data_IF_536989831070
#
_entry.id   IF_536989831070
#
_cell.length_a   1.000
_cell.length_b   1.000
_cell.length_c   1.000
_cell.angle_alpha   90.00
_cell.angle_beta   90.00
_cell.angle_gamma   90.00
#
_symmetry.space_group_name_H-M   'P 1'
#
loop_
_entity.id
_entity.type
_entity.pdbx_description
1 polymer ?
#
# COMPACT_ATOMS: atom_id res chain seq x y z
N UNK A 1 3.99 -15.45 -20.32
CA UNK A 1 4.53 -16.31 -19.72
C UNK A 1 4.37 -15.83 -18.38
N UNK A 2 3.66 -15.71 -17.18
CA UNK A 2 4.26 -15.35 -16.20
C UNK A 2 5.66 -15.75 -15.80
N UNK A 3 6.45 -14.94 -15.11
CA UNK A 3 7.88 -14.99 -14.43
C UNK A 3 7.63 -15.27 -13.14
N UNK A 4 8.65 -15.60 -12.50
CA UNK A 4 8.19 -16.01 -10.58
C UNK A 4 9.19 -14.41 -10.17
N UNK A 5 8.54 -13.45 -10.65
CA UNK A 5 9.60 -12.25 -9.56
C UNK A 5 9.72 -12.20 -8.21
N UNK A 6 10.51 -11.66 -7.75
CA UNK A 6 10.94 -11.52 -6.13
C UNK A 6 9.46 -10.35 -5.47
N UNK A 7 8.93 -10.90 -4.64
CA UNK A 7 7.72 -10.58 -3.76
C UNK A 7 6.20 -10.73 -4.72
N UNK A 8 6.56 -11.06 -5.95
CA UNK A 8 4.82 -11.05 -6.65
C UNK A 8 3.99 -12.10 -6.37
N UNK A 9 2.78 -11.56 -6.62
CA UNK A 9 1.69 -12.39 -6.26
C UNK A 9 1.08 -12.99 -7.25
N UNK A 10 0.88 -14.78 -7.40
CA UNK A 10 0.76 -15.80 -8.35
C UNK A 10 -0.62 -16.73 -7.49
N UNK A 11 -1.54 -17.36 -8.89
CA UNK A 11 -1.90 -18.46 -8.77
C UNK A 11 -1.50 -19.43 -9.53
N UNK A 12 -1.19 -20.44 -9.11
CA UNK A 12 -0.92 -21.39 -9.93
C UNK A 12 -2.38 -22.57 -10.36
N UNK A 13 -2.40 -22.36 -11.94
CA UNK A 13 -3.59 -22.72 -12.60
C UNK A 13 -3.45 -24.36 -12.90
N UNK A 14 -3.36 -25.16 -12.84
CA UNK A 14 -3.42 -26.79 -13.08
C UNK A 14 -4.11 -26.92 -14.24
N UNK A 15 -3.56 -28.09 -15.28
CA UNK A 15 -4.05 -28.84 -16.28
C UNK A 15 -5.44 -28.96 -16.06
N UNK A 16 -5.96 -29.61 -15.21
CA UNK A 16 -7.36 -29.63 -14.62
C UNK A 16 -8.35 -28.74 -14.06
N UNK A 17 -7.66 -27.34 -14.33
CA UNK A 17 -8.18 -26.35 -13.92
C UNK A 17 -8.20 -25.66 -12.87
N UNK A 18 -7.90 -26.40 -11.82
CA UNK A 18 -7.59 -26.12 -10.44
C UNK A 18 -7.02 -25.18 -9.79
N UNK A 19 -7.12 -24.25 -9.64
CA UNK A 19 -6.31 -22.95 -8.70
C UNK A 19 -5.86 -23.17 -7.62
N UNK A 20 -4.14 -22.66 -7.30
CA UNK A 20 -3.70 -22.86 -5.97
C UNK A 20 -4.19 -21.91 -4.68
N UNK A 21 -4.03 -22.44 -3.52
CA UNK A 21 -4.06 -20.39 -3.09
C UNK A 21 -3.41 -19.79 -2.97
N UNK A 22 -4.06 -18.14 -2.76
CA UNK A 22 -2.56 -16.89 -3.42
C UNK A 22 -1.13 -17.52 -2.78
N UNK A 23 -0.23 -17.18 -3.75
CA UNK A 23 1.33 -17.83 -3.32
C UNK A 23 1.69 -16.04 -3.26
N UNK A 24 2.60 -15.51 -2.63
CA UNK A 24 3.83 -15.01 -2.77
C UNK A 24 5.03 -15.74 -3.33
N UNK A 25 6.02 -15.01 -4.01
CA UNK A 25 7.63 -15.57 -4.42
C UNK A 25 8.03 -14.54 -3.08
N UNK A 26 9.38 -15.17 -3.21
CA UNK A 26 10.46 -15.26 -2.91
C UNK A 26 11.93 -15.54 -3.22
N UNK A 27 12.62 -14.95 -3.39
CA UNK A 27 13.79 -15.56 -4.46
C UNK A 27 14.85 -15.87 -3.55
N UNK A 28 15.51 -17.01 -3.57
CA UNK A 28 16.50 -17.73 -2.78
C UNK A 28 17.61 -17.77 -3.76
N UNK A 29 18.33 -16.86 -3.76
CA UNK A 29 19.48 -17.33 -5.50
C UNK A 29 18.64 -17.89 -6.76
N UNK A 30 19.42 -19.00 -7.36
CA UNK A 30 18.47 -19.35 -8.66
C UNK A 30 17.69 -20.82 -7.85
N UNK A 31 16.85 -20.20 -6.82
CA UNK A 31 15.99 -21.37 -6.33
C UNK A 31 14.23 -20.15 -5.73
N UNK A 32 13.41 -21.01 -5.69
CA UNK A 32 11.71 -20.12 -5.03
C UNK A 32 11.77 -20.46 -4.10
N UNK A 33 11.49 -19.78 -2.86
CA UNK A 33 10.48 -20.10 -1.90
C UNK A 33 9.18 -19.29 -2.60
N UNK A 34 7.87 -20.33 -1.54
CA UNK A 34 6.33 -19.64 -1.39
C UNK A 34 6.12 -19.65 0.27
N UNK A 35 5.28 -18.20 0.08
CA UNK A 35 3.99 -18.61 1.36
C UNK A 35 2.75 -17.87 1.11
N UNK A 36 2.42 -18.41 1.55
CA UNK A 36 0.93 -17.98 1.64
C UNK A 36 1.05 -16.44 2.25
N UNK A 37 0.49 -15.16 1.43
CA UNK A 37 0.16 -13.93 1.95
C UNK A 37 0.25 -13.58 3.05
N UNK A 38 1.07 -13.09 3.96
CA UNK A 38 1.08 -12.48 5.50
C UNK A 38 1.12 -13.79 6.51
N UNK A 39 1.27 -14.54 5.62
CA UNK A 39 1.52 -15.79 6.77
C UNK A 39 3.26 -15.59 7.08
N UNK A 40 4.14 -15.67 8.30
CA UNK A 40 5.08 -15.50 7.97
C UNK A 40 6.22 -16.91 7.92
N UNK A 41 5.53 -17.91 7.31
CA UNK A 41 6.59 -19.08 7.26
C UNK A 41 6.28 -19.12 5.71
N UNK A 42 7.41 -19.95 4.99
CA UNK A 42 7.07 -20.29 3.83
C UNK A 42 6.73 -21.67 3.62
N UNK A 43 6.29 -21.96 2.69
CA UNK A 43 5.82 -23.38 1.95
C UNK A 43 7.03 -24.60 2.44
N UNK A 44 6.02 -25.91 3.29
CA UNK A 44 7.02 -26.63 3.48
C UNK A 44 6.37 -28.36 2.75
N UNK A 45 7.52 -28.91 2.21
CA UNK A 45 6.45 -30.81 1.83
C UNK A 45 7.13 -31.54 3.34
N UNK A 46 6.41 -31.18 4.20
CA UNK A 46 5.76 -32.94 5.31
C UNK A 46 6.15 -34.55 4.69
N UNK A 47 6.28 -34.92 5.95
CA UNK A 47 6.28 -36.64 5.58
C UNK A 47 4.93 -36.83 5.68
N UNK A 48 4.86 -37.76 4.15
CA UNK A 48 3.36 -37.95 3.53
C UNK A 48 3.06 -37.23 2.55
N UNK A 49 4.04 -36.34 1.88
CA UNK A 49 4.05 -35.33 0.81
C UNK A 49 2.46 -34.28 0.98
N UNK A 50 2.43 -34.18 2.27
CA UNK A 50 1.87 -33.01 2.76
C UNK A 50 2.54 -32.14 2.60
N UNK A 51 1.37 -30.68 1.73
CA UNK A 51 2.11 -29.17 2.20
C UNK A 51 1.94 -28.88 3.21
N UNK A 52 2.52 -27.38 3.97
CA UNK A 52 1.97 -26.65 4.41
C UNK A 52 2.66 -25.41 4.50
N UNK A 53 2.31 -24.75 5.25
CA UNK A 53 3.06 -23.00 5.76
C UNK A 53 3.32 -22.79 7.53
N UNK A 54 2.99 -23.84 7.91
CA UNK A 54 2.84 -23.47 9.71
C UNK A 54 4.29 -23.43 10.12
N UNK A 55 5.43 -22.89 9.78
CA UNK A 55 6.42 -22.35 10.38
C UNK A 55 6.99 -23.76 11.45
N UNK A 56 7.15 -24.66 11.11
CA UNK A 56 7.54 -25.93 12.32
C UNK A 56 8.82 -26.22 12.01
N UNK A 57 9.49 -26.80 12.88
CA UNK A 57 10.94 -27.40 12.64
C UNK A 57 10.87 -28.27 11.17
N UNK A 58 11.76 -27.71 10.14
CA UNK A 58 12.33 -28.29 8.76
C UNK A 58 13.24 -27.34 7.90
N UNK A 59 13.86 -27.81 7.44
CA UNK A 59 13.67 -27.01 6.42
C UNK A 59 12.68 -26.13 5.19
N UNK A 60 12.68 -24.90 4.67
CA UNK A 60 11.40 -24.70 3.22
C UNK A 60 12.08 -25.33 2.51
N UNK A 61 10.63 -25.56 1.87
CA UNK A 61 10.53 -26.53 0.34
C UNK A 61 11.44 -25.14 -1.00
N UNK A 62 12.03 -25.42 -0.99
CA UNK A 62 12.71 -24.36 -2.46
C UNK A 62 12.48 -25.00 -3.76
N UNK A 63 11.96 -24.54 -4.66
CA UNK A 63 11.79 -24.67 -6.21
C UNK A 63 12.46 -24.18 -7.21
N UNK A 64 12.57 -25.11 -7.77
CA UNK A 64 13.46 -24.45 -9.18
C UNK A 64 12.27 -24.71 -10.63
N UNK A 65 12.04 -23.59 -11.28
CA UNK A 65 10.97 -24.04 -12.29
C UNK A 65 11.53 -24.56 -13.41
N UNK A 66 10.71 -25.16 -13.81
CA UNK A 66 11.15 -26.45 -15.41
C UNK A 66 9.70 -26.45 -16.40
N UNK A 67 10.47 -25.22 -17.30
CA UNK A 67 9.52 -25.12 -18.39
C UNK A 67 9.01 -26.39 -19.26
N UNK A 68 7.94 -26.51 -19.87
CA UNK A 68 7.23 -27.94 -20.48
C UNK A 68 6.45 -26.85 -22.24
N UNK A 69 6.46 -28.04 -22.61
CA UNK A 69 5.11 -27.38 -23.92
C UNK A 69 4.51 -26.60 -23.62
N UNK A 70 3.56 -26.33 -24.04
CA UNK A 70 2.00 -25.48 -24.28
C UNK A 70 1.75 -24.07 -23.33
N UNK A 71 3.34 -23.70 -22.75
CA UNK A 71 3.59 -22.84 -21.70
C UNK A 71 3.07 -22.82 -20.07
N UNK A 72 3.33 -24.16 -20.10
CA UNK A 72 3.20 -24.89 -18.42
C UNK A 72 4.80 -24.54 -17.91
N UNK A 73 4.63 -24.65 -16.92
CA UNK A 73 6.03 -24.87 -16.01
C UNK A 73 5.49 -25.35 -14.42
N UNK A 74 6.37 -26.58 -14.55
CA UNK A 74 6.67 -27.76 -13.41
C UNK A 74 7.66 -27.06 -12.13
N UNK A 75 7.06 -26.72 -10.69
CA UNK A 75 7.84 -26.52 -10.06
C UNK A 75 8.36 -27.61 -9.10
N UNK A 76 10.16 -28.07 -9.20
CA UNK A 76 10.72 -29.01 -9.35
C UNK A 76 11.20 -28.58 -7.94
N UNK A 77 11.12 -29.07 -6.33
CA UNK A 77 11.57 -28.87 -5.27
C UNK A 77 13.13 -29.61 -5.05
N UNK A 78 13.60 -28.84 -4.30
CA UNK A 78 15.06 -28.90 -4.15
C UNK A 78 15.14 -29.86 -2.39
N UNK A 79 16.36 -30.56 -1.95
CA UNK A 79 16.35 -31.11 -1.16
C UNK A 79 15.30 -32.24 -0.16
N UNK A 80 14.00 -32.43 -1.51
CA UNK A 80 13.28 -32.91 -1.06
C UNK A 80 12.62 -34.16 -2.08
N UNK A 81 12.87 -35.47 -2.03
CA UNK A 81 13.07 -36.44 -2.70
C UNK A 81 12.20 -37.80 -2.12
N UNK A 82 11.49 -38.33 -3.26
CA UNK A 82 10.71 -39.68 -2.61
C UNK A 82 11.77 -40.80 -2.84
N UNK A 83 12.08 -42.08 -2.04
CA UNK A 83 12.62 -43.20 -3.19
C UNK A 83 13.74 -42.78 -4.14
N UNK A 84 14.65 -41.81 -4.03
CA UNK A 84 15.32 -41.49 -4.97
C UNK A 84 14.63 -40.66 -6.31
N UNK A 85 13.06 -40.80 -6.14
CA UNK A 85 12.48 -39.82 -7.47
C UNK A 85 12.41 -38.40 -7.16
N UNK A 86 12.87 -37.70 -7.59
CA UNK A 86 12.82 -35.99 -7.70
C UNK A 86 10.98 -35.53 -7.55
N UNK A 87 10.85 -34.60 -6.59
CA UNK A 87 9.35 -34.19 -6.14
C UNK A 87 8.79 -32.87 -7.37
N UNK A 88 8.02 -32.57 -7.33
CA UNK A 88 7.10 -31.42 -7.58
C UNK A 88 6.14 -31.11 -6.70
N UNK A 89 5.87 -29.75 -6.90
CA UNK A 89 4.59 -29.37 -6.90
C UNK A 89 3.53 -29.39 -7.26
N UNK A 90 2.32 -30.30 -6.55
CA UNK A 90 1.24 -30.63 -7.15
C UNK A 90 -0.17 -29.67 -6.67
N UNK A 91 -1.23 -30.00 -7.11
CA UNK A 91 -2.98 -29.11 -6.66
C UNK A 91 -3.31 -30.79 -6.27
N UNK A 92 -4.27 -30.58 -5.01
CA UNK A 92 -5.18 -31.82 -4.98
C UNK A 92 -6.46 -30.80 -4.29
N UNK A 93 -7.66 -31.49 -5.02
CA UNK A 93 -9.07 -31.03 -4.56
C UNK A 93 -9.54 -31.33 -2.98
N UNK A 94 -9.72 -31.01 -2.22
CA UNK A 94 -9.71 -31.45 -0.37
C UNK A 94 -11.41 -31.55 -0.70
N UNK A 95 -12.51 -31.28 -1.53
CA UNK A 95 -14.12 -31.27 -1.12
C UNK A 95 -14.15 -31.52 -2.84
N UNK A 96 -15.82 -32.05 -3.36
CA UNK A 96 -16.01 -31.74 -4.63
C UNK A 96 -16.95 -30.56 -4.44
N UNK A 97 -17.26 -30.46 -2.81
CA UNK A 97 -18.79 -29.56 -2.85
C UNK A 97 -18.18 -28.17 -2.27
N UNK A 98 -16.46 -27.65 -2.17
CA UNK A 98 -16.16 -26.34 -1.83
C UNK A 98 -14.91 -25.47 -2.74
N UNK A 99 -14.57 -26.50 -3.77
CA UNK A 99 -14.20 -25.77 -4.91
C UNK A 99 -12.85 -25.74 -4.23
N UNK A 100 -12.46 -26.14 -2.83
CA UNK A 100 -11.29 -25.63 -2.16
C UNK A 100 -10.15 -26.76 -3.00
N UNK A 101 -8.96 -25.90 -2.97
CA UNK A 101 -7.58 -27.07 -3.61
C UNK A 101 -6.60 -27.16 -2.06
N UNK A 102 -5.84 -27.93 -1.75
CA UNK A 102 -4.65 -28.24 -1.06
C UNK A 102 -3.51 -28.34 -1.79
N UNK A 103 -2.65 -27.45 -1.94
CA UNK A 103 -1.29 -27.87 -2.24
C UNK A 103 -0.63 -29.10 -1.59
N UNK A 104 -0.43 -30.11 -2.35
CA UNK A 104 0.81 -31.27 -2.36
C UNK A 104 2.01 -31.42 -2.83
N UNK A 105 2.64 -32.93 -3.14
CA UNK A 105 3.51 -33.09 -3.66
C UNK A 105 3.26 -34.46 -4.60
N UNK A 106 3.79 -34.30 -5.67
CA UNK A 106 4.12 -35.61 -6.48
C UNK A 106 5.43 -35.99 -7.16
N UNK A 107 5.82 -37.39 -7.13
CA UNK A 107 6.77 -37.54 -7.82
C UNK A 107 7.23 -37.92 -9.23
N UNK A 108 6.20 -37.24 -10.43
CA UNK A 108 6.24 -37.09 -11.15
C UNK A 108 5.35 -35.75 -11.94
N UNK A 109 5.69 -35.61 -13.11
CA UNK A 109 5.28 -33.78 -13.42
C UNK A 109 3.84 -34.93 -14.15
N UNK A 110 2.76 -34.63 -13.83
CA UNK A 110 1.22 -34.39 -14.67
C UNK A 110 0.31 -33.62 -14.89
N UNK A 111 -0.83 -33.86 -14.97
CA UNK A 111 -1.75 -32.48 -15.06
C UNK A 111 -2.40 -31.65 -13.95
N UNK A 112 -2.00 -32.35 -12.99
CA UNK A 112 -1.96 -31.48 -11.55
C UNK A 112 -0.22 -30.59 -10.87
N UNK A 113 0.93 -31.12 -11.33
CA UNK A 113 1.61 -30.56 -11.39
C UNK A 113 3.00 -30.06 -12.50
N UNK A 114 1.91 -29.73 -13.29
CA UNK A 114 2.04 -28.76 -14.41
C UNK A 114 1.14 -27.62 -14.31
N UNK A 115 1.65 -26.23 -14.26
CA UNK A 115 0.89 -25.41 -13.92
C UNK A 115 1.10 -24.14 -15.02
N UNK A 116 0.22 -22.98 -15.66
CA UNK A 116 0.05 -21.91 -15.95
C UNK A 116 0.31 -21.31 -14.54
N UNK A 117 1.16 -20.15 -14.92
CA UNK A 117 1.46 -19.05 -13.99
C UNK A 117 0.24 -17.62 -14.41
N UNK A 118 -0.55 -17.61 -13.19
CA UNK A 118 -1.45 -16.28 -13.30
C UNK A 118 -0.75 -15.46 -12.33
N UNK A 119 -0.24 -14.71 -12.72
CA UNK A 119 -0.07 -13.20 -11.84
C UNK A 119 -1.22 -12.44 -11.33
N UNK A 120 -1.61 -12.23 -9.91
CA UNK A 120 -2.59 -11.51 -9.47
C UNK A 120 -2.72 -9.90 -10.16
N UNK A 121 -1.23 -9.03 -11.26
CA UNK A 121 -1.28 -8.14 -11.84
C UNK A 121 -2.50 -8.51 -12.94
N UNK A 122 -2.46 -9.78 -13.67
CA UNK A 122 -2.88 -10.13 -14.95
C UNK A 122 -4.71 -10.06 -14.22
N UNK A 123 -5.02 -10.74 -13.21
CA UNK A 123 -6.51 -10.53 -12.60
C UNK A 123 -6.98 -8.80 -12.04
N UNK A 124 -5.83 -8.55 -11.64
CA UNK A 124 -6.52 -7.18 -11.41
C UNK A 124 -6.65 -6.63 -12.26
N UNK A 125 -5.88 -6.53 -13.68
CA UNK A 125 -6.08 -5.84 -14.69
C UNK A 125 -7.57 -6.79 -15.41
N UNK A 126 -8.01 -7.83 -15.29
CA UNK A 126 -9.13 -8.29 -15.88
C UNK A 126 -10.57 -7.91 -15.25
N UNK A 127 -10.69 -7.23 -14.53
CA UNK A 127 -11.70 -6.21 -14.57
C UNK A 127 -11.72 -4.98 -15.60
N UNK A 128 -12.87 -4.67 -15.82
CA UNK A 128 -13.17 -3.98 -17.32
C UNK A 128 -12.04 -2.72 -16.57
N UNK A 129 -11.75 -1.85 -17.81
CA UNK A 129 -10.98 -0.99 -17.42
C UNK A 129 -11.50 0.49 -16.48
N UNK A 130 -11.24 0.48 -15.50
CA UNK A 130 -11.29 1.36 -14.62
C UNK A 130 -11.54 3.45 -15.25
N UNK A 131 -13.07 3.57 -14.83
CA UNK A 131 -13.20 4.51 -15.06
C UNK A 131 -12.63 5.60 -14.97
N UNK A 132 -12.59 6.41 -16.27
CA UNK A 132 -10.63 7.26 -15.94
C UNK A 132 -11.78 8.61 -15.26
N UNK A 133 -11.05 8.98 -14.29
CA UNK A 133 -11.00 10.54 -14.23
C UNK A 133 -10.39 11.64 -14.21
N UNK A 134 -10.40 12.50 -15.63
CA UNK A 134 -9.01 13.08 -15.55
C UNK A 134 -8.96 14.08 -14.46
N UNK A 135 -7.45 14.30 -14.44
CA UNK A 135 -7.40 16.15 -13.27
C UNK A 135 -7.45 17.06 -14.48
N UNK A 136 -8.10 18.01 -14.19
CA UNK A 136 -8.40 19.69 -14.75
C UNK A 136 -6.74 20.33 -14.00
N UNK A 137 -6.75 21.49 -14.66
CA UNK A 137 -5.67 22.17 -14.26
C UNK A 137 -5.65 22.47 -12.66
N UNK A 138 -6.68 23.21 -12.72
CA UNK A 138 -7.20 23.73 -11.36
C UNK A 138 -6.57 22.41 -10.25
N UNK A 139 -7.24 21.19 -10.60
CA UNK A 139 -6.70 19.90 -9.98
C UNK A 139 -4.95 20.17 -9.39
N UNK A 140 -4.44 20.06 -10.34
CA UNK A 140 -3.26 20.01 -10.48
C UNK A 140 -2.34 21.40 -9.65
N UNK A 141 -2.97 22.91 -10.10
CA UNK A 141 -3.26 24.03 -9.18
C UNK A 141 -3.12 23.73 -7.64
N UNK A 142 -3.93 23.03 -7.14
CA UNK A 142 -4.48 23.05 -6.10
C UNK A 142 -3.81 21.92 -5.48
N UNK A 143 -2.90 20.98 -5.91
CA UNK A 143 -2.23 20.03 -5.05
C UNK A 143 -0.51 21.02 -5.18
N UNK A 144 -0.18 21.82 -6.13
CA UNK A 144 0.95 21.91 -6.06
C UNK A 144 0.98 23.43 -4.97
N UNK A 145 0.03 24.35 -5.24
CA UNK A 145 -0.05 25.49 -4.51
C UNK A 145 -0.39 25.15 -2.93
N UNK A 146 -1.48 24.09 -2.46
CA UNK A 146 -1.66 23.86 -1.12
C UNK A 146 -1.06 22.69 -0.43
N UNK A 147 0.06 21.75 -1.28
CA UNK A 147 0.22 20.86 -1.13
C UNK A 147 -0.66 19.15 -1.24
N UNK A 148 -1.59 19.33 -1.31
CA UNK A 148 -3.09 17.86 -1.10
C UNK A 148 -3.84 18.56 -2.49
N UNK A 149 -4.88 17.42 -2.67
CA UNK A 149 -5.89 17.53 -3.08
C UNK A 149 -7.08 16.47 -2.73
N UNK A 150 -8.39 16.91 -2.73
CA UNK A 150 -9.26 16.68 -2.30
C UNK A 150 -9.81 15.65 -4.03
N UNK A 151 -10.52 14.80 -3.72
CA UNK A 151 -11.47 14.12 -4.72
C UNK A 151 -12.51 13.22 -4.23
N UNK A 152 -13.94 13.96 -3.85
CA UNK A 152 -15.15 13.48 -4.01
C UNK A 152 -15.71 12.12 -4.27
N UNK A 153 -16.06 11.28 -3.28
CA UNK A 153 -16.77 10.01 -3.99
C UNK A 153 -15.67 9.40 -5.30
N UNK A 154 -14.77 9.25 -5.36
CA UNK A 154 -13.73 8.27 -6.43
C UNK A 154 -14.08 7.10 -6.52
N UNK A 155 -13.85 6.62 -5.05
CA UNK A 155 -13.83 5.15 -5.21
C UNK A 155 -15.56 4.82 -4.69
N UNK A 156 -16.13 4.15 -5.31
CA UNK A 156 -17.30 3.61 -5.39
C UNK A 156 -17.76 2.83 -4.13
N UNK A 157 -18.93 3.19 -3.49
CA UNK A 157 -19.49 2.25 -2.60
C UNK A 157 -19.10 1.25 -2.55
N UNK A 158 -19.27 0.59 -3.51
CA UNK A 158 -19.35 -1.24 -3.42
C UNK A 158 -17.71 -1.50 -3.27
N UNK A 159 -16.65 -0.76 -3.59
CA UNK A 159 -15.23 -1.15 -3.41
C UNK A 159 -15.00 -0.82 -1.60
N UNK A 160 -15.48 0.12 -1.62
CA UNK A 160 -15.73 1.07 -0.01
C UNK A 160 -15.95 0.30 1.11
N UNK A 161 -17.44 -0.84 1.04
CA UNK A 161 -18.14 -1.92 1.55
C UNK A 161 -16.99 -3.44 1.57
N UNK A 162 -16.14 -3.41 0.61
CA UNK A 162 -15.63 -4.61 0.45
C UNK A 162 -14.60 -4.49 1.56
N UNK A 163 -13.80 -3.52 0.94
CA UNK A 163 -12.74 -3.33 2.13
C UNK A 163 -12.99 -3.13 3.34
N UNK A 164 -13.94 -2.25 4.29
CA UNK A 164 -14.71 -2.18 5.47
C UNK A 164 -14.70 -3.39 5.98
N UNK A 165 -15.78 -5.02 5.05
CA UNK A 165 -15.99 -5.76 5.27
C UNK A 165 -14.83 -6.76 5.39
N UNK A 166 -13.85 -6.92 4.58
CA UNK A 166 -12.74 -7.16 5.03
C UNK A 166 -11.63 -6.82 6.03
N UNK A 167 -11.91 -5.62 6.71
CA UNK A 167 -11.22 -5.00 7.96
C UNK A 167 -11.85 -5.58 8.83
N UNK A 168 -13.22 -6.02 9.03
CA UNK A 168 -14.07 -5.51 10.16
C UNK A 168 -13.98 -7.20 10.86
N UNK A 169 -13.80 -8.16 9.43
CA UNK A 169 -13.82 -9.53 9.58
C UNK A 169 -12.28 -10.37 9.98
N UNK A 170 -11.65 -9.25 9.97
CA UNK A 170 -10.12 -9.46 10.37
C UNK A 170 -9.68 -8.51 11.90
N UNK A 171 -10.44 -7.31 12.08
CA UNK A 171 -10.79 -7.24 13.75
C UNK A 171 -11.46 -8.38 14.43
N UNK A 172 -12.69 -8.89 13.98
CA UNK A 172 -13.16 -9.98 14.48
C UNK A 172 -12.67 -11.24 15.29
N UNK A 173 -11.41 -11.35 14.86
CA UNK A 173 -9.95 -12.45 15.17
C UNK A 173 -9.48 -11.70 16.59
N UNK A 174 -9.75 -10.20 17.01
CA UNK A 174 -9.57 -10.24 18.31
C UNK A 174 -8.25 -9.85 18.56
N UNK A 175 -7.39 -10.59 19.71
CA UNK A 175 -5.97 -10.09 19.37
C UNK A 175 -4.51 -11.42 18.71
N UNK A 176 -5.62 -11.52 17.99
CA UNK A 176 -4.85 -12.25 17.05
C UNK A 176 -4.92 -11.44 15.41
N UNK A 177 -5.67 -9.83 15.34
CA UNK A 177 -6.26 -9.57 14.45
C UNK A 177 -4.53 -8.53 14.44
N UNK A 178 -4.33 -8.67 15.02
CA UNK A 178 -2.86 -7.17 15.46
C UNK A 178 -1.58 -8.08 15.80
N UNK A 179 -0.43 -7.47 15.36
CA UNK A 179 1.00 -7.65 15.90
C UNK A 179 1.64 -6.20 16.37
N UNK A 180 2.66 -5.90 16.57
CA UNK A 180 3.77 -4.95 16.79
C UNK A 180 4.35 -4.52 15.33
N UNK A 181 4.59 -3.44 15.24
CA UNK A 181 5.23 -2.62 14.01
C UNK A 181 5.77 -1.18 14.46
N UNK A 182 6.90 -1.37 14.11
CA UNK A 182 7.80 0.11 14.99
C UNK A 182 7.55 0.69 16.17
N UNK A 183 7.67 -0.56 17.08
CA UNK A 183 6.70 -0.02 18.64
C UNK A 183 5.56 0.14 18.70
N UNK A 184 4.90 -0.22 17.67
CA UNK A 184 3.00 0.52 17.70
C UNK A 184 1.97 -0.86 17.04
N UNK A 185 0.95 -0.99 17.90
CA UNK A 185 0.09 -1.63 16.90
C UNK A 185 -0.18 -1.31 15.37
N UNK A 186 -0.83 -2.84 15.36
CA UNK A 186 -0.82 -2.44 13.45
C UNK A 186 -1.53 -3.89 13.39
N UNK A 187 -2.37 -3.58 12.32
CA UNK A 187 -2.97 -4.87 12.21
C UNK A 187 -1.87 -6.25 11.42
N UNK A 188 -2.11 -7.37 11.68
CA UNK A 188 -1.28 -8.45 11.39
C UNK A 188 -1.39 -9.19 10.02
N UNK A 189 -0.65 -9.34 9.36
CA UNK A 189 -1.12 -10.68 8.58
C UNK A 189 -1.60 -10.24 6.85
N UNK A 190 -1.98 -10.87 6.38
CA UNK A 190 -2.13 -10.47 4.73
C UNK A 190 -3.46 -9.51 4.62
N UNK A 191 -4.03 -8.96 5.59
CA UNK A 191 -5.07 -7.94 5.07
C UNK A 191 -4.49 -6.77 4.83
N UNK A 192 -3.35 -5.85 4.89
CA UNK A 192 -2.30 -5.15 3.92
C UNK A 192 -2.31 -5.26 2.42
N UNK A 193 -2.48 -6.78 1.95
CA UNK A 193 -2.48 -6.76 1.14
C UNK A 193 -3.91 -7.70 0.15
N UNK A 194 -4.62 -7.36 0.91
CA UNK A 194 -5.94 -8.27 0.68
C UNK A 194 -6.80 -7.57 -1.00
N UNK A 195 -7.45 -8.32 -1.62
CA UNK A 195 -8.02 -8.00 -2.59
C UNK A 195 -8.90 -6.74 -2.69
N UNK A 196 -9.39 -6.69 -1.78
CA UNK A 196 -10.62 -5.96 -1.41
C UNK A 196 -9.84 -4.26 -1.15
N UNK A 197 -8.82 -4.37 -0.42
CA UNK A 197 -7.92 -3.31 0.09
C UNK A 197 -6.94 -2.88 -1.47
N UNK A 198 -6.51 -3.43 -1.96
CA UNK A 198 -6.14 -3.23 -3.17
C UNK A 198 -6.44 -2.56 -4.31
N UNK A 199 -8.07 -3.25 -4.58
CA UNK A 199 -8.90 -2.39 -5.48
C UNK A 199 -9.55 -1.51 -5.57
N UNK A 200 -9.22 -0.90 -3.96
CA UNK A 200 -9.30 0.41 -3.55
C UNK A 200 -8.35 0.99 -4.47
N UNK A 201 -7.71 0.85 -5.04
CA UNK A 201 -6.47 1.28 -5.73
C UNK A 201 -7.03 1.10 -7.25
N UNK A 202 -6.67 -0.02 -7.51
CA UNK A 202 -6.59 -0.47 -8.60
C UNK A 202 -7.62 -0.81 -9.54
N UNK A 203 -9.38 -1.06 -9.05
CA UNK A 203 -10.30 -1.23 -9.57
C UNK A 203 -11.72 -0.27 -9.32
N UNK A 204 -10.43 1.14 -9.40
CA UNK A 204 -11.26 2.59 -9.64
C UNK A 204 -10.47 3.60 -10.13
N UNK A 205 -10.62 5.26 -10.59
CA UNK A 205 -10.05 5.71 -11.07
C UNK A 205 -9.18 5.94 -10.73
N UNK A 206 -8.92 5.63 -9.04
CA UNK A 206 -7.57 6.55 -8.24
C UNK A 206 -6.45 5.87 -8.52
N UNK A 207 -5.86 4.71 -8.82
CA UNK A 207 -4.61 4.85 -9.57
C UNK A 207 -4.21 5.41 -11.05
N UNK A 208 -5.36 5.49 -11.95
CA UNK A 208 -4.92 6.24 -13.05
C UNK A 208 -5.43 8.22 -12.51
N UNK A 209 -5.49 8.64 -11.78
CA UNK A 209 -5.41 9.68 -11.57
C UNK A 209 -3.69 10.02 -10.61
N UNK A 210 -3.03 8.56 -10.00
CA UNK A 210 -1.85 8.95 -9.38
C UNK A 210 -1.11 8.69 -11.33
N UNK A 211 -1.20 8.05 -11.60
CA UNK A 211 -0.57 7.93 -13.28
C UNK A 211 -0.26 9.48 -13.81
N UNK A 212 -1.68 9.98 -14.10
CA UNK A 212 -1.77 11.47 -14.51
C UNK A 212 -0.88 12.91 -13.34
N UNK A 213 -0.42 12.40 -12.42
CA UNK A 213 0.72 13.24 -11.35
C UNK A 213 2.38 12.76 -11.91
N UNK A 214 1.92 11.27 -11.40
CA UNK A 214 3.64 10.43 -11.64
C UNK A 214 3.78 9.81 -12.95
N UNK A 215 3.46 10.24 -14.31
CA UNK A 215 3.36 9.57 -15.11
C UNK A 215 3.50 7.97 -15.26
N UNK A 216 4.37 7.10 -14.75
CA UNK A 216 4.42 5.94 -14.21
C UNK A 216 5.12 5.30 -12.77
N UNK A 217 3.68 5.19 -11.86
CA UNK A 217 3.92 5.33 -10.66
C UNK A 217 4.32 4.02 -10.86
N UNK A 218 5.52 3.39 -9.47
CA UNK A 218 5.94 1.84 -8.86
C UNK A 218 4.59 1.65 -8.57
N UNK A 219 3.81 -0.22 -8.70
CA UNK A 219 2.60 -0.66 -8.28
C UNK A 219 2.95 -0.87 -6.47
N UNK A 220 2.32 -0.50 -5.84
CA UNK A 220 2.35 -0.67 -4.11
C UNK A 220 1.06 -2.33 -4.13
N UNK A 221 2.07 -3.37 -3.24
CA UNK A 221 1.55 -4.58 -3.37
C UNK A 221 1.00 -4.70 -2.15
N UNK A 222 0.68 -3.79 -1.16
CA UNK A 222 0.74 -3.57 0.16
C UNK A 222 -0.05 -2.15 0.65
N UNK A 223 -0.99 -1.95 1.47
CA UNK A 223 -1.33 -0.86 2.21
C UNK A 223 -1.35 -0.48 3.12
N UNK A 224 -1.23 1.01 3.98
CA UNK A 224 -1.24 0.88 5.37
C UNK A 224 -2.91 0.78 5.69
N UNK A 225 -3.46 0.48 6.46
CA UNK A 225 -4.81 0.38 7.02
C UNK A 225 -4.98 0.98 8.49
N UNK A 226 -4.82 2.42 8.48
CA UNK A 226 -4.96 3.71 9.16
C UNK A 226 -6.47 3.40 10.51
N UNK A 227 -6.62 2.80 11.25
CA UNK A 227 -7.29 3.34 11.96
C UNK A 227 -7.52 3.79 13.57
N UNK A 228 -8.53 5.04 13.37
CA UNK A 228 -8.19 5.76 15.15
C UNK A 228 -9.84 5.52 15.52
N UNK A 229 -9.95 4.64 16.58
CA UNK A 229 -10.80 4.46 17.84
C UNK A 229 -11.19 5.36 18.44
N UNK A 230 -12.51 5.71 19.12
CA UNK A 230 -12.98 6.50 19.66
C UNK A 230 -11.66 6.56 21.23
N UNK A 231 -11.57 7.76 21.74
CA UNK A 231 -10.79 7.84 22.51
C UNK A 231 -12.06 7.97 23.81
N UNK A 232 -11.79 7.25 24.94
CA UNK A 232 -12.90 7.50 25.60
C UNK A 232 -13.09 8.51 26.80
N UNK A 233 -12.21 9.32 27.00
CA UNK A 233 -12.43 10.60 27.90
C UNK A 233 -11.27 11.86 27.35
N UNK A 234 -10.92 12.81 27.81
CA UNK A 234 -10.46 14.32 27.61
C UNK A 234 -9.02 13.83 27.32
N UNK A 235 -8.55 12.97 26.13
CA UNK A 235 -6.80 12.78 26.04
C UNK A 235 -6.67 14.62 25.99
N UNK A 236 -5.39 14.72 26.68
CA UNK A 236 -4.54 16.11 26.78
C UNK A 236 -4.49 16.35 25.01
N UNK A 237 -4.96 18.25 24.89
CA UNK A 237 -5.06 18.51 23.57
C UNK A 237 -3.64 18.22 22.67
N UNK A 238 -3.60 17.81 21.87
CA UNK A 238 -2.54 17.56 20.66
C UNK A 238 -2.23 19.04 20.62
N UNK A 239 -0.62 18.98 20.69
CA UNK A 239 -0.36 20.48 20.95
C UNK A 239 0.59 20.50 18.90
N UNK A 240 0.42 21.79 18.81
CA UNK A 240 0.51 21.76 17.44
C UNK A 240 2.11 21.58 16.39
N UNK A 241 2.89 21.37 17.67
CA UNK A 241 4.21 20.20 17.06
C UNK A 241 3.81 19.05 16.70
N UNK A 242 2.96 18.50 17.45
CA UNK A 242 2.62 17.05 16.77
C UNK A 242 2.33 16.37 15.50
N UNK A 243 2.67 17.34 14.57
CA UNK A 243 3.01 17.21 13.16
C UNK A 243 3.73 16.03 12.90
N UNK A 244 3.89 15.56 11.59
CA UNK A 244 4.40 14.51 10.62
C UNK A 244 4.54 14.80 9.63
N UNK A 245 5.62 14.59 8.79
CA UNK A 245 5.97 14.83 7.14
C UNK A 245 6.68 13.00 7.08
N UNK A 246 6.03 12.44 6.28
CA UNK A 246 6.20 10.67 6.00
C UNK A 246 7.77 10.86 5.63
N UNK A 247 8.24 9.67 6.29
CA UNK A 247 9.51 9.41 6.64
C UNK A 247 10.38 10.38 6.89
N UNK A 248 9.98 10.51 8.19
CA UNK A 248 10.99 11.72 9.09
C UNK A 248 12.17 11.27 9.32
N UNK A 249 11.92 10.06 9.98
CA UNK A 249 13.23 8.96 10.34
C UNK A 249 14.37 8.15 9.02
N UNK A 250 14.09 8.93 7.81
CA UNK A 250 14.62 7.83 6.88
C UNK A 250 16.04 9.36 5.88
N UNK A 251 16.24 8.70 5.09
CA UNK A 251 17.04 9.68 4.39
C UNK A 251 16.41 10.30 3.47
N UNK A 252 16.91 12.20 3.49
CA UNK A 252 16.13 12.90 2.83
C UNK A 252 14.41 13.33 3.58
N UNK A 253 14.50 12.30 4.44
CA UNK A 253 13.07 12.70 4.74
C UNK A 253 11.78 12.02 3.34
N UNK A 254 12.66 10.70 2.55
CA UNK A 254 11.50 10.99 0.82
C UNK A 254 12.17 9.68 0.87
N UNK A 255 11.18 8.74 1.62
CA UNK A 255 10.95 7.25 0.89
C UNK A 255 9.92 7.26 0.21
N UNK A 256 9.45 8.30 -0.74
CA UNK A 256 8.21 7.97 -1.96
C UNK A 256 8.04 8.99 -2.34
N UNK A 257 6.99 9.58 -2.70
CA UNK A 257 6.82 10.42 -3.41
C UNK A 257 5.43 11.45 -2.96
N UNK A 258 3.91 10.59 -3.21
CA UNK A 258 2.70 11.13 -3.00
C UNK A 258 1.89 10.28 -1.98
N UNK A 259 1.06 10.33 -1.06
CA UNK A 259 0.29 9.91 -0.09
C UNK A 259 -1.34 9.37 -0.60
N UNK A 260 -1.95 8.19 -1.36
CA UNK A 260 -3.16 8.21 -1.78
C UNK A 260 -3.57 8.12 -0.38
N UNK A 261 -4.55 8.62 0.38
CA UNK A 261 -5.70 8.24 1.33
C UNK A 261 -7.30 8.19 0.43
N UNK A 262 -7.83 6.82 0.90
CA UNK A 262 -8.76 6.59 0.95
C UNK A 262 -10.15 6.20 2.11
N UNK A 263 -10.84 7.36 2.30
CA UNK A 263 -12.15 7.26 3.23
C UNK A 263 -12.86 5.99 3.48
N UNK A 264 -12.49 5.46 4.12
CA UNK A 264 -13.91 4.30 4.58
C UNK A 264 -14.94 4.99 5.21
N UNK A 265 -14.93 5.70 5.65
CA UNK A 265 -15.87 6.03 7.03
C UNK A 265 -16.00 7.59 7.01
N UNK A 266 -17.07 8.23 6.81
CA UNK A 266 -16.86 9.88 7.20
C UNK A 266 -16.37 10.40 8.45
N UNK A 267 -15.89 11.47 7.99
CA UNK A 267 -15.35 12.57 9.51
C UNK A 267 -15.65 13.91 9.25
N UNK A 268 -17.21 14.04 9.62
CA UNK A 268 -18.23 14.95 9.47
C UNK A 268 -18.01 16.13 9.69
N UNK A 269 -16.79 16.20 10.76
CA UNK A 269 -16.58 17.59 11.88
C UNK A 269 -15.28 17.04 12.08
N UNK A 270 -14.85 18.17 12.87
CA UNK A 270 -13.73 18.19 13.36
C UNK A 270 -13.28 17.17 14.79
N UNK A 271 -12.22 16.55 14.64
CA UNK A 271 -11.82 15.20 16.13
C UNK A 271 -12.71 14.25 15.88
N UNK A 272 -13.36 14.08 14.52
CA UNK A 272 -14.04 12.46 14.30
C UNK A 272 -12.77 11.71 13.36
N UNK A 273 -11.11 12.23 14.25
CA UNK A 273 -10.31 11.32 13.94
C UNK A 273 -9.46 11.46 12.68
N UNK A 274 -10.12 12.66 12.13
CA UNK A 274 -9.16 13.17 10.71
C UNK A 274 -8.14 13.27 10.52
N UNK A 275 -7.49 13.24 9.38
CA UNK A 275 -6.42 13.82 8.76
C UNK A 275 -6.18 15.38 8.55
N UNK A 276 -4.87 16.08 10.02
CA UNK A 276 -5.30 17.19 9.88
C UNK A 276 -3.64 17.20 9.03
N UNK A 277 -4.32 18.38 8.50
CA UNK A 277 -2.93 18.92 7.25
C UNK A 277 -2.39 20.10 7.67
N UNK A 278 -1.00 20.83 7.27
CA UNK A 278 -0.69 22.19 7.37
C UNK A 278 -0.79 22.44 6.02
N UNK A 279 -1.58 23.60 5.03
CA UNK A 279 -1.64 23.55 3.86
C UNK A 279 -0.31 24.39 3.53
N UNK A 280 0.64 24.56 1.96
CA UNK A 280 1.63 25.40 1.67
C UNK A 280 3.07 24.62 2.23
N UNK A 281 2.67 23.96 3.67
CA UNK A 281 3.92 23.59 4.39
C UNK A 281 4.86 22.63 3.47
N UNK A 282 4.36 21.71 2.23
CA UNK A 282 5.51 21.37 1.82
C UNK A 282 6.77 21.70 1.04
N UNK A 283 6.69 23.23 -0.02
CA UNK A 283 7.18 24.26 0.01
C UNK A 283 8.82 24.27 1.28
N UNK A 284 7.88 24.85 2.10
CA UNK A 284 8.60 25.26 3.05
C UNK A 284 9.49 24.43 3.86
N UNK A 285 8.94 22.83 4.54
CA UNK A 285 9.56 21.71 4.62
C UNK A 285 10.60 21.24 4.02
N UNK A 286 10.46 21.46 2.54
CA UNK A 286 11.52 20.83 1.04
C UNK A 286 12.76 21.23 1.12
N UNK A 287 12.48 22.91 1.45
CA UNK A 287 13.72 23.47 1.67
C UNK A 287 14.40 23.53 2.71
N UNK A 288 13.53 23.21 4.15
CA UNK A 288 14.22 23.28 5.30
C UNK A 288 14.91 22.01 5.36
N UNK A 289 14.28 21.12 5.01
CA UNK A 289 14.81 19.63 4.72
C UNK A 289 15.94 19.72 3.59
N UNK A 290 15.96 20.33 2.65
CA UNK A 290 17.45 20.57 1.92
C UNK A 290 18.35 21.53 2.19
N UNK A 291 18.11 22.35 2.91
CA UNK A 291 19.38 23.22 4.01
C UNK A 291 19.59 22.14 5.17
N UNK A 292 19.39 21.30 5.70
CA UNK A 292 19.41 20.37 6.69
C UNK A 292 20.28 19.52 6.26
N UNK A 293 20.45 18.95 4.81
CA UNK A 293 21.13 18.04 4.38
C UNK A 293 22.57 18.78 3.58
N UNK A 294 22.81 19.45 3.70
CA UNK A 294 23.84 20.53 3.64
C UNK A 294 24.44 21.02 4.79
N UNK A 295 24.38 20.62 6.06
CA UNK A 295 24.53 20.69 7.61
C UNK A 295 25.22 19.05 6.82
N UNK A 296 27.61 19.77 8.23
CA UNK A 296 27.52 18.35 8.46
C UNK A 296 27.01 17.44 9.17
N UNK A 297 27.76 15.85 8.88
CA UNK A 297 26.77 14.57 9.24
C UNK A 297 26.75 14.84 10.53
N UNK A 298 25.55 14.92 11.19
CA UNK A 298 25.21 14.52 12.69
C UNK A 298 25.78 13.24 12.67
N UNK A 299 26.01 12.67 13.95
CA UNK A 299 25.49 10.95 14.50
C UNK A 299 24.59 10.29 13.82
N UNK A 300 24.47 8.84 13.49
CA UNK A 300 23.54 8.50 13.05
C UNK A 300 22.47 8.34 14.60
N UNK A 301 22.92 8.10 15.36
CA UNK A 301 21.94 8.24 16.52
C UNK A 301 21.01 9.66 16.85
N UNK A 302 21.77 10.48 16.79
CA UNK A 302 21.63 12.04 16.55
C UNK A 302 20.26 11.95 15.38
N UNK A 303 20.60 11.80 14.39
CA UNK A 303 19.49 11.83 13.30
C UNK A 303 18.32 10.57 13.54
N UNK A 304 18.30 9.52 14.06
CA UNK A 304 17.34 9.11 14.28
C UNK A 304 16.45 9.05 15.95
N UNK A 305 16.90 9.73 16.65
CA UNK A 305 16.13 10.62 17.93
C UNK A 305 15.35 11.78 17.74
N UNK A 306 15.77 12.50 17.03
CA UNK A 306 15.49 14.14 16.26
C UNK A 306 15.93 14.25 15.07
N UNK A 307 15.24 13.83 14.10
CA UNK A 307 15.09 14.59 12.13
C UNK A 307 15.33 16.51 12.45
N UNK A 308 14.97 16.85 13.32
CA UNK A 308 14.91 18.14 13.33
C UNK A 308 16.42 18.75 14.08
N UNK A 309 16.59 17.93 14.93
CA UNK A 309 18.09 17.72 15.82
C UNK A 309 18.14 19.11 16.88
N UNK A 310 16.80 19.13 17.69
CA UNK A 310 16.65 20.03 19.24
C UNK A 310 15.55 21.15 18.51
N UNK A 311 15.61 21.61 16.72
CA UNK A 311 14.41 22.59 16.37
C UNK A 311 13.72 22.46 15.24
N UNK A 312 12.01 21.92 15.40
CA UNK A 312 11.80 21.97 14.69
C UNK A 312 11.09 23.23 14.28
N UNK A 313 10.94 23.31 12.80
CA UNK A 313 10.14 24.62 12.26
C UNK A 313 8.96 24.71 13.28
N UNK A 314 8.56 25.64 13.25
CA UNK A 314 7.53 26.35 13.17
C UNK A 314 6.44 26.53 12.07
N UNK A 315 5.15 26.14 12.55
CA UNK A 315 4.24 25.84 10.83
C UNK A 315 3.24 27.03 11.22
N UNK A 316 2.67 27.59 10.28
CA UNK A 316 2.02 28.61 10.14
C UNK A 316 0.31 28.54 10.22
N UNK A 317 -0.43 29.01 11.16
CA UNK A 317 -1.92 28.61 11.37
C UNK A 317 -2.02 27.10 12.31
N UNK A 318 -3.18 26.82 12.54
CA UNK A 318 -3.34 25.24 13.16
C UNK A 318 -3.73 24.68 11.88
N UNK A 319 -3.63 23.24 12.18
CA UNK A 319 -4.09 21.97 11.22
C UNK A 319 -4.98 22.10 10.34
N UNK A 320 -5.43 22.30 9.39
CA UNK A 320 -6.78 21.91 8.55
C UNK A 320 -7.26 20.60 8.77
N UNK A 321 -7.95 20.06 9.79
CA UNK A 321 -8.93 18.43 9.66
C UNK A 321 -9.58 18.44 8.37
N UNK A 322 -9.11 17.40 7.43
CA UNK A 322 -10.03 17.13 6.22
C UNK A 322 -11.11 16.29 7.01
N UNK A 323 -12.51 17.05 6.30
CA UNK A 323 -13.62 16.21 6.56
C UNK A 323 -13.78 15.33 5.21
N UNK A 324 -14.44 14.45 5.43
CA UNK A 324 -14.34 13.32 4.29
C UNK A 324 -15.40 12.69 4.48
N UNK A 325 -15.98 11.67 3.27
CA UNK A 325 -17.01 10.69 2.91
C UNK A 325 -16.72 9.16 2.50
N UNK A 326 -17.31 8.30 3.01
CA UNK A 326 -16.98 6.73 2.66
C UNK A 326 -17.08 7.12 0.94
N UNK A 327 -15.17 7.02 0.48
CA UNK A 327 -15.42 7.14 -1.38
C UNK A 327 -14.09 7.91 -1.53
N UNK A 328 -14.28 8.88 -0.94
CA UNK A 328 -13.21 10.29 -0.99
C UNK A 328 -11.81 9.85 -1.06
N UNK A 329 -11.28 10.58 -1.81
CA UNK A 329 -9.40 10.53 -1.71
C UNK A 329 -9.08 11.59 -1.78
N UNK A 330 -7.69 11.54 -1.09
CA UNK A 330 -7.03 12.58 -0.74
C UNK A 330 -5.85 12.33 -1.06
N UNK A 331 -4.86 12.97 -1.82
CA UNK A 331 -3.57 12.88 -2.70
C UNK A 331 -2.64 13.58 -1.67
N UNK A 332 -1.71 13.74 -1.13
CA UNK A 332 -1.00 14.83 -0.14
C UNK A 332 0.61 14.16 -0.81
N UNK A 333 1.28 15.56 -0.94
CA UNK A 333 2.66 16.02 -1.22
C UNK A 333 3.29 15.37 0.22
N UNK A 334 4.43 14.18 0.09
CA UNK A 334 4.82 13.91 1.07
C UNK A 334 5.84 14.60 1.86
N UNK A 335 5.84 15.99 1.56
CA UNK A 335 6.74 17.07 2.45
C UNK A 335 5.70 17.59 3.26
N UNK A 336 4.07 17.58 2.53
CA UNK A 336 3.40 18.12 3.68
C UNK A 336 3.15 17.67 5.01
N UNK A 337 3.40 18.49 5.90
CA UNK A 337 3.24 18.69 7.61
C UNK A 337 1.71 18.13 7.90
N UNK A 338 1.35 16.78 8.84
CA UNK A 338 -0.21 16.36 8.90
C UNK A 338 0.46 15.79 10.06
N UNK A 339 -1.04 15.53 10.60
CA UNK A 339 -1.46 14.49 11.90
C UNK A 339 -2.49 14.45 11.56
N UNK A 340 -2.61 12.47 12.57
CA UNK A 340 -4.07 12.00 13.55
C UNK A 340 -4.44 13.02 14.38
N UNK A 341 -5.61 13.29 14.04
CA UNK A 341 -6.34 14.08 15.16
C UNK A 341 -6.71 13.50 16.08
N UNK A 342 -7.37 13.79 17.19
CA UNK A 342 -8.32 12.88 18.08
C UNK A 342 -9.51 12.52 17.54
N UNK A 343 -10.28 11.22 18.20
CA UNK A 343 -11.34 11.12 17.89
C UNK A 343 -12.24 10.74 19.55
N UNK A 344 -13.40 12.19 18.78
CA UNK A 344 -13.73 12.36 19.95
C UNK A 344 -15.44 11.54 19.73
N UNK A 345 -15.02 11.15 18.32
CA UNK A 345 -16.77 10.87 17.94
C UNK A 345 -16.72 9.07 18.10
N UNK A 346 -17.86 8.68 18.43
CA UNK A 346 -18.10 6.86 19.01
C UNK A 346 -18.01 6.29 17.89
N UNK A 347 -17.65 6.53 16.69
CA UNK A 347 -17.16 5.76 15.84
C UNK A 347 -15.61 5.67 15.78
N UNK A 348 -15.43 4.33 14.92
CA UNK A 348 -13.81 4.01 14.51
C UNK A 348 -13.91 4.77 13.28
N UNK A 349 -13.00 5.73 12.89
CA UNK A 349 -12.20 6.03 11.52
C UNK A 349 -11.39 5.09 10.78
N UNK A 350 -11.97 5.27 9.44
CA UNK A 350 -10.99 3.48 9.06
C UNK A 350 -10.67 4.48 7.41
N UNK A 351 -9.19 4.57 7.70
CA UNK A 351 -8.30 4.83 6.30
C UNK A 351 -8.03 3.89 5.85
N UNK A 352 -7.59 3.29 4.45
CA UNK A 352 -6.35 3.34 3.67
C UNK A 352 -5.22 4.14 2.57
N UNK A 353 -4.04 3.74 3.42
CA UNK A 353 -3.12 4.68 2.41
C UNK A 353 -2.21 4.20 2.13
N UNK A 354 -2.20 4.37 0.45
CA UNK A 354 -0.86 3.87 -0.30
C UNK A 354 0.13 4.59 -0.38
N UNK A 355 1.43 4.69 -0.33
CA UNK A 355 2.90 5.46 -0.64
C UNK A 355 3.31 5.21 -2.13
N UNK A 356 3.54 6.17 -2.74
CA UNK A 356 3.29 5.61 -4.31
C UNK A 356 4.79 6.96 -4.52
N UNK A 357 5.03 6.26 -5.92
CA UNK A 357 6.20 6.82 -6.05
C UNK A 357 6.47 6.44 -7.59
N UNK A 358 7.48 7.37 -8.66
CA UNK A 358 7.68 7.15 -9.89
C UNK A 358 8.83 6.06 -9.85
N UNK A 359 8.36 5.46 -11.06
CA UNK A 359 9.46 3.86 -11.22
C UNK A 359 11.05 4.46 -11.01
N UNK A 360 11.40 5.67 -11.66
CA UNK A 360 13.08 6.83 -11.67
C UNK A 360 12.99 7.06 -9.89
N UNK A 361 12.26 7.06 -9.14
CA UNK A 361 12.10 7.47 -7.70
C UNK A 361 13.37 6.80 -6.78
N UNK A 362 14.35 7.21 -6.54
CA UNK A 362 15.28 6.68 -5.46
C UNK A 362 15.34 7.06 -4.26
N UNK A 363 15.28 6.82 -3.02
CA UNK A 363 15.06 7.35 -1.71
C UNK A 363 16.05 7.16 -0.98
N UNK A 364 17.30 6.92 -1.31
CA UNK A 364 18.64 7.10 -1.13
C UNK A 364 19.71 8.02 -1.95
N UNK A 365 18.90 8.28 -3.12
CA UNK A 365 19.46 9.82 -3.57
C UNK A 365 19.58 11.24 -3.08
N UNK A 366 20.47 11.71 -3.47
CA UNK A 366 20.24 13.30 -2.83
C UNK A 366 18.99 14.14 -3.18
N UNK A 367 18.99 14.59 -2.59
CA UNK A 367 17.15 15.57 -2.48
C UNK A 367 17.22 16.42 -3.50
N UNK A 368 16.13 16.34 -4.38
CA UNK A 368 16.31 17.35 -5.79
C UNK A 368 15.27 17.82 -5.66
N UNK A 369 14.80 18.68 -6.47
CA UNK A 369 13.18 19.16 -6.46
C UNK A 369 12.47 18.95 -6.07
N UNK A 370 11.55 19.67 -5.67
CA UNK A 370 10.03 19.54 -4.82
C UNK A 370 8.97 18.67 -5.80
N UNK A 371 8.97 19.02 -6.88
CA UNK A 371 7.94 18.05 -7.84
C UNK A 371 8.86 17.27 -9.11
N UNK A 372 10.26 16.77 -8.69
CA UNK A 372 11.10 15.45 -9.55
C UNK A 372 10.31 14.43 -9.61
N UNK A 373 9.82 13.99 -11.11
CA UNK A 373 9.14 12.91 -11.28
C UNK A 373 7.96 12.92 -11.62
N UNK A 374 7.23 14.00 -10.96
CA UNK A 374 5.75 13.90 -11.35
C UNK A 374 5.75 14.71 -12.59
N UNK A 375 6.05 13.69 -13.46
CA UNK A 375 5.91 13.79 -14.81
C UNK A 375 4.84 14.89 -15.65
N UNK A 376 3.39 14.47 -14.47
CA UNK A 376 1.94 15.53 -14.69
C UNK A 376 1.81 16.56 -14.58
N UNK A 377 2.69 17.35 -14.06
CA UNK A 377 3.03 18.58 -13.00
C UNK A 377 3.81 19.34 -13.67
N UNK A 378 4.42 18.54 -15.03
CA UNK A 378 6.00 19.26 -15.46
C UNK A 378 5.03 20.96 -16.53
N UNK A 379 5.81 21.63 -16.01
CA UNK A 379 5.72 22.84 -16.80
C UNK A 379 4.52 23.99 -16.23
N UNK A 380 4.29 23.56 -14.92
CA UNK A 380 3.31 24.41 -14.06
C UNK A 380 4.62 24.86 -13.25
N UNK A 381 5.61 24.74 -12.81
CA UNK A 381 6.91 24.92 -11.75
C UNK A 381 7.04 26.67 -12.47
N UNK A 382 6.60 26.75 -11.93
CA UNK A 382 6.93 28.34 -11.59
C UNK A 382 5.75 29.49 -11.40
N UNK A 383 4.29 28.74 -11.55
CA UNK A 383 3.32 29.04 -10.93
C UNK A 383 3.18 30.10 -9.49
N UNK A 384 3.81 29.03 -8.59
CA UNK A 384 3.39 29.04 -7.67
C UNK A 384 4.02 30.53 -7.08
N UNK A 385 5.07 31.55 -7.40
CA UNK A 385 5.94 32.92 -7.39
C UNK A 385 4.03 33.92 -7.06
N UNK A 386 3.14 33.67 -8.08
CA UNK A 386 1.87 34.29 -7.80
C UNK A 386 1.33 34.63 -6.82
N UNK A 387 0.96 33.69 -5.95
CA UNK A 387 0.33 33.22 -5.32
C UNK A 387 -0.02 33.85 -3.45
N UNK A 388 0.58 35.02 -3.31
CA UNK A 388 1.14 35.78 -1.98
C UNK A 388 0.41 36.50 -1.94
N UNK A 389 -0.99 36.32 -0.94
CA UNK A 389 -1.62 37.25 0.12
C UNK A 389 -3.28 37.07 -0.24
N UNK A 390 -3.78 36.52 -1.00
CA UNK A 390 -5.23 36.09 -0.74
C UNK A 390 -5.38 34.24 -0.03
N UNK A 391 -6.22 34.61 1.32
CA UNK A 391 -6.73 33.21 2.08
C UNK A 391 -7.85 32.37 1.09
N UNK A 392 -7.58 31.63 0.36
CA UNK A 392 -8.94 30.71 -0.93
C UNK A 392 -9.45 30.04 0.19
N UNK A 393 -10.60 30.18 0.84
CA UNK A 393 -11.52 29.56 1.25
C UNK A 393 -12.41 28.65 -0.19
N UNK A 394 -11.80 27.69 -0.71
CA UNK A 394 -12.12 26.86 -1.24
C UNK A 394 -13.41 25.94 -1.56
N UNK A 395 -14.42 26.81 -0.63
CA UNK A 395 -15.37 26.00 -0.59
C UNK A 395 -16.87 26.44 -1.70
N UNK A 396 -15.97 25.78 -2.92
CA UNK A 396 -16.97 25.66 -4.42
C UNK A 396 -17.93 24.83 -3.97
N UNK A 397 -18.96 24.75 -4.10
CA UNK A 397 -20.30 23.51 -3.96
C UNK A 397 -20.07 22.99 -4.74
N UNK A 398 -20.02 21.58 -5.40
CA UNK A 398 -20.25 20.71 -6.60
C UNK A 398 -21.56 21.14 -7.26
N UNK A 399 -22.04 21.54 -7.62
CA UNK A 399 -23.14 21.73 -8.64
C UNK A 399 -24.36 20.15 -8.62
N UNK A 400 -24.92 20.21 -8.07
CA UNK A 400 -26.01 18.82 -8.14
C UNK A 400 -27.00 18.61 -8.97
N UNK A 401 -26.56 19.18 -10.49
CA UNK A 401 -27.39 19.50 -11.04
C UNK A 401 -27.38 17.80 -12.36
N UNK A 402 -28.45 17.18 -12.29
CA UNK A 402 -29.03 16.36 -13.10
C UNK A 402 -28.09 15.10 -13.56
N UNK A 403 -28.14 13.78 -12.87
CA UNK A 403 -28.30 12.84 -13.44
C UNK A 403 -29.18 11.97 -12.56
#
# INVERSE_FOLDING_TARGET
>A
MGTFDDGALLQLRCKDGLLSPLLQVEADGDTLLFREPGMAGHLRIGRGHRVDFQGGRGEWARFVPVDLAGGFTALKSLGHANAGNTIFLALAATSVASQSTSLTSASTIGDRSAFEVLLQEEQLQRADPPPMFPLSFAHKEALMSTGYLLLPGLVPTPQVEAALRAINAHLGLGAAAWSEEEGRPALAGGIKSARPIMYLLYATAAFGVVEQLLGRPRRPHAAQIALRFPTRDFVAEQTEDQWHIDGMKKPHMSPFQLLLGVALSATPADDCGNLGVWPRSHTRLHEEVRRRALEPPRTAENVAADPWGGARPALDGSAVQLQLQPGDVVLVHQKVAHRVCKNASPHVRYQVYFRLSHVLHDAEAPLGGLWDHFEGLAGLEGLEEGFADEPTHADAPLDKGEL
#
